data_IF_259545539059
#
_entry.id   IF_259545539059
#
_cell.length_a   1.000
_cell.length_b   1.000
_cell.length_c   1.000
_cell.angle_alpha   90.00
_cell.angle_beta   90.00
_cell.angle_gamma   90.00
#
_symmetry.space_group_name_H-M   'P 1'
#
loop_
_entity.id
_entity.type
_entity.pdbx_description
1 polymer ?
#
# COMPACT_ATOMS: atom_id res chain seq x y z
N UNK A 1 11.67 18.50 0.49
CA UNK A 1 10.74 17.81 -0.81
C UNK A 1 11.20 16.47 -0.59
N UNK A 2 9.98 15.75 -0.76
CA UNK A 2 9.60 14.23 0.23
C UNK A 2 10.60 13.44 -1.04
N UNK A 3 11.25 12.74 -0.50
CA UNK A 3 12.56 11.82 -1.72
C UNK A 3 11.28 11.25 -2.35
N UNK A 4 10.18 11.09 -1.88
CA UNK A 4 9.21 9.87 -2.34
C UNK A 4 8.74 10.19 -3.74
N UNK A 5 8.65 11.70 -4.00
CA UNK A 5 8.33 12.92 -5.36
C UNK A 5 9.11 12.52 -6.15
N UNK A 6 10.47 12.29 -5.98
CA UNK A 6 11.88 12.26 -7.03
C UNK A 6 11.90 11.01 -7.16
N UNK A 7 11.51 9.37 -6.78
CA UNK A 7 11.21 8.41 -7.00
C UNK A 7 10.72 8.44 -8.75
N UNK A 8 11.34 7.25 -9.52
CA UNK A 8 11.06 6.67 -10.42
C UNK A 8 9.50 6.26 -10.62
N UNK A 9 8.55 5.79 -11.68
CA UNK A 9 7.65 5.25 -11.33
C UNK A 9 7.90 3.56 -11.08
N UNK A 10 8.74 3.21 -11.62
CA UNK A 10 9.09 1.38 -11.23
C UNK A 10 9.27 1.58 -9.23
N UNK A 11 10.13 2.26 -9.15
CA UNK A 11 10.11 2.03 -7.61
C UNK A 11 9.56 2.71 -7.19
N UNK A 12 8.26 3.63 -7.31
CA UNK A 12 7.30 3.96 -6.50
C UNK A 12 6.11 2.63 -7.01
N UNK A 13 6.65 1.65 -8.08
CA UNK A 13 5.18 0.53 -8.34
C UNK A 13 5.34 -0.61 -6.78
N UNK A 14 6.27 -0.60 -6.56
CA UNK A 14 6.95 -1.75 -5.26
C UNK A 14 5.83 -1.66 -3.99
N UNK A 15 5.56 -2.90 -3.94
CA UNK A 15 4.79 -3.45 -2.85
C UNK A 15 4.18 -2.10 -1.66
N UNK A 16 3.51 -1.97 -0.77
CA UNK A 16 3.02 -0.57 0.14
C UNK A 16 4.31 -0.88 1.18
N UNK A 17 3.98 -2.71 1.79
CA UNK A 17 4.69 -2.91 2.76
C UNK A 17 6.29 -3.09 2.64
N UNK A 18 7.17 -2.42 1.58
CA UNK A 18 8.59 -2.35 1.39
C UNK A 18 8.73 -0.81 2.08
N UNK A 19 7.69 -0.13 2.06
CA UNK A 19 7.84 1.40 2.71
C UNK A 19 7.69 1.53 4.14
N UNK A 20 8.00 2.10 4.88
CA UNK A 20 7.28 2.86 6.12
C UNK A 20 5.89 3.13 6.07
N UNK A 21 5.68 2.42 7.13
CA UNK A 21 3.95 2.54 7.31
C UNK A 21 3.48 4.11 7.74
N UNK A 22 4.32 4.67 8.41
CA UNK A 22 4.35 6.61 8.68
C UNK A 22 4.22 6.93 7.11
N UNK A 23 4.93 6.36 6.59
CA UNK A 23 4.94 7.37 4.47
C UNK A 23 4.18 6.88 4.19
N UNK A 24 3.14 5.81 4.12
CA UNK A 24 2.17 5.46 3.05
C UNK A 24 1.45 6.02 2.92
N UNK A 25 0.80 7.49 3.77
CA UNK A 25 0.09 8.43 2.53
C UNK A 25 1.25 9.64 1.47
N UNK A 26 2.53 9.60 2.23
CA UNK A 26 3.27 10.17 1.34
C UNK A 26 3.90 9.02 -0.09
N UNK A 27 3.99 8.16 -0.23
CA UNK A 27 4.07 7.23 -1.31
C UNK A 27 2.45 6.81 -2.14
N UNK A 28 1.56 7.16 -1.43
CA UNK A 28 0.23 7.18 -2.38
C UNK A 28 -0.02 8.54 -2.89
N UNK A 29 0.74 9.23 -2.52
CA UNK A 29 0.39 10.94 -2.61
C UNK A 29 1.63 10.70 -4.21
N UNK A 30 2.47 10.07 -3.95
CA UNK A 30 3.58 10.33 -5.00
C UNK A 30 2.83 9.33 -5.85
N UNK A 31 2.13 7.86 -6.05
CA UNK A 31 1.74 7.19 -6.85
C UNK A 31 0.79 8.04 -7.58
N UNK A 32 -0.04 8.75 -7.23
CA UNK A 32 -0.94 9.71 -8.11
C UNK A 32 -0.72 10.56 -8.83
N UNK A 33 0.63 11.18 -8.78
CA UNK A 33 1.07 11.74 -9.38
C UNK A 33 2.08 11.22 -10.59
N UNK A 34 2.87 10.60 -10.03
CA UNK A 34 3.80 9.79 -11.07
C UNK A 34 3.25 8.83 -11.80
N UNK A 35 2.29 8.42 -11.61
CA UNK A 35 1.56 6.84 -12.66
C UNK A 35 0.42 7.04 -12.66
N UNK A 36 -0.54 8.38 -13.01
CA UNK A 36 -1.40 8.85 -12.68
C UNK A 36 -2.70 7.48 -12.03
N UNK A 37 -2.45 7.09 -10.96
CA UNK A 37 -2.59 6.06 -10.30
C UNK A 37 -4.33 6.32 -9.43
N UNK A 38 -5.11 5.43 -10.54
CA UNK A 38 -6.05 6.07 -9.74
C UNK A 38 -6.26 5.43 -8.07
N UNK A 39 -7.35 5.68 -7.24
CA UNK A 39 -7.27 5.07 -6.04
C UNK A 39 -7.84 3.49 -6.49
N UNK A 40 -8.84 3.55 -7.32
CA UNK A 40 -9.64 2.06 -7.63
C UNK A 40 -8.56 0.82 -8.02
N UNK A 41 -7.73 1.63 -9.30
CA UNK A 41 -6.46 0.53 -9.91
C UNK A 41 -5.38 -0.07 -8.77
N UNK A 42 -5.27 0.84 -7.49
CA UNK A 42 -4.36 0.05 -6.92
C UNK A 42 -5.50 -0.66 -5.38
N UNK A 43 -6.10 -0.01 -5.21
CA UNK A 43 -7.35 -0.31 -4.22
C UNK A 43 -7.41 -1.98 -3.68
N UNK A 44 -6.86 -2.87 -4.81
CA UNK A 44 -6.40 -4.30 -4.59
C UNK A 44 -4.69 -4.79 -3.79
N UNK A 45 -4.23 -3.58 -3.79
CA UNK A 45 -2.86 -3.30 -3.04
C UNK A 45 -2.69 -2.42 -2.23
N UNK A 46 -3.93 -1.63 -1.80
CA UNK A 46 -4.02 -0.41 -1.01
C UNK A 46 -4.77 -0.79 0.07
N UNK A 47 -5.84 -1.80 0.03
CA UNK A 47 -6.42 -3.05 0.95
C UNK A 47 -5.52 -3.59 2.12
N UNK A 48 -5.06 -2.47 3.28
CA UNK A 48 -4.66 -3.21 4.06
C UNK A 48 -5.55 -4.96 4.11
N UNK A 49 -4.66 -5.75 4.05
CA UNK A 49 -5.46 -6.75 3.98
C UNK A 49 -6.09 -7.13 5.42
N UNK A 50 -7.55 -6.86 4.64
CA UNK A 50 -8.88 -8.07 5.76
C UNK A 50 -8.78 -9.37 5.55
N UNK A 51 -7.54 -9.67 5.86
CA UNK A 51 -7.12 -10.90 6.02
C UNK A 51 -7.32 -11.64 8.05
N UNK A 52 -8.62 -10.88 7.71
CA UNK A 52 -9.26 -11.73 9.29
C UNK A 52 -9.85 -12.93 8.87
N UNK A 53 -8.79 -13.56 8.50
CA UNK A 53 -8.74 -15.34 8.42
C UNK A 53 -8.54 -15.30 10.75
N UNK A 54 -9.56 -15.18 10.60
CA UNK A 54 -10.07 -15.35 12.45
C UNK A 54 -10.34 -17.09 11.94
N UNK A 55 -8.70 -17.71 11.83
CA UNK A 55 -9.46 -19.19 12.28
C UNK A 55 -10.04 -19.16 13.32
N UNK A 56 -11.12 -19.57 13.28
CA UNK A 56 -12.04 -20.41 14.38
C UNK A 56 -10.93 -21.33 14.61
N UNK A 57 -10.48 -21.44 15.81
CA UNK A 57 -9.23 -22.45 16.82
C UNK A 57 -9.61 -22.01 18.06
N UNK A 58 -11.41 -22.46 18.40
CA UNK A 58 -11.60 -22.86 20.17
C UNK A 58 -12.68 -23.10 20.03
N UNK A 59 -12.70 -24.89 19.10
CA UNK A 59 -13.87 -25.68 19.33
C UNK A 59 -13.05 -27.06 20.35
N UNK A 60 -12.60 -27.03 21.51
CA UNK A 60 -12.91 -28.15 21.96
C UNK A 60 -12.10 -27.68 23.93
N UNK A 61 -13.68 -27.25 24.54
CA UNK A 61 -13.55 -28.30 25.48
C UNK A 61 -15.07 -28.77 25.78
#
# INVERSE_FOLDING_TARGET
MSDYMAMSAEALSAPLWTFPAVDVPLVQRARRRVLGADPETYAHVLAPEADERVTDFADTE
#
